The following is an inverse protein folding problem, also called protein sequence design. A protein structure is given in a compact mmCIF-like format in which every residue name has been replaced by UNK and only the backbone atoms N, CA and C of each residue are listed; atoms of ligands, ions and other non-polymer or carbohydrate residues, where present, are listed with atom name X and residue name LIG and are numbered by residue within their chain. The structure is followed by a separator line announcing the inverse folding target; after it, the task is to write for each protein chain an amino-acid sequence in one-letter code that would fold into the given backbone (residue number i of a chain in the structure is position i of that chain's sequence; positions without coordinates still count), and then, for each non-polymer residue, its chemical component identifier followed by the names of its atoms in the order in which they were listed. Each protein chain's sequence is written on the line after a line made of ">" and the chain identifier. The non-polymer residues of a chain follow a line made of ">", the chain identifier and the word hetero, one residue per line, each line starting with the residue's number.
data_IF_221264922610
#
_entry.id   IF_221264922610
#
_cell.length_a   1.000
_cell.length_b   1.000
_cell.length_c   1.000
_cell.angle_alpha   90.00
_cell.angle_beta   90.00
_cell.angle_gamma   90.00
#
_symmetry.space_group_name_H-M   'P 1'
#
loop_
_entity.id
_entity.type
_entity.pdbx_description
1 polymer ?
#
# COMPACT_ATOMS: atom_id res chain seq x y z
N UNK A 1 17.41 -8.22 18.27
CA UNK A 1 15.73 -9.04 18.33
C UNK A 1 15.49 -9.80 16.82
N UNK A 2 15.75 -11.24 17.31
CA UNK A 2 15.07 -11.91 16.18
C UNK A 2 13.05 -12.37 15.61
N UNK A 3 13.32 -11.39 14.86
CA UNK A 3 11.82 -11.35 14.29
C UNK A 3 11.70 -13.02 14.28
N UNK A 4 10.39 -13.68 14.81
CA UNK A 4 10.25 -14.75 14.90
C UNK A 4 9.21 -15.30 13.32
N UNK A 5 10.18 -16.33 12.64
CA UNK A 5 9.84 -16.37 11.71
C UNK A 5 8.41 -17.00 10.67
N UNK A 6 7.48 -17.06 11.64
CA UNK A 6 5.70 -17.37 11.60
C UNK A 6 4.72 -16.54 12.79
N UNK A 7 4.50 -15.96 12.59
CA UNK A 7 3.37 -15.88 14.15
C UNK A 7 2.60 -17.02 13.51
N UNK A 8 2.37 -17.74 14.02
CA UNK A 8 1.16 -19.10 14.31
C UNK A 8 -0.40 -18.04 14.01
N UNK A 9 -0.75 -18.02 12.92
CA UNK A 9 -2.12 -17.47 12.62
C UNK A 9 -2.92 -18.04 13.67
N UNK A 10 -3.03 -19.51 14.37
CA UNK A 10 -3.71 -20.01 14.61
C UNK A 10 -4.05 -19.83 16.35
N UNK A 11 -3.20 -19.42 16.66
CA UNK A 11 -2.34 -19.07 17.97
C UNK A 11 -2.53 -17.59 18.96
N UNK A 12 -3.27 -16.84 17.75
CA UNK A 12 -3.98 -15.62 17.91
C UNK A 12 -4.81 -14.97 17.32
N UNK A 13 -6.45 -15.25 17.44
CA UNK A 13 -7.30 -15.44 16.81
C UNK A 13 -8.04 -13.56 17.79
N UNK A 14 -7.39 -12.63 16.81
CA UNK A 14 -7.84 -11.04 17.26
C UNK A 14 -9.50 -10.97 17.19
N UNK A 15 -10.43 -10.67 17.57
CA UNK A 15 -11.50 -10.49 17.40
C UNK A 15 -11.55 -9.43 16.19
N UNK A 16 -12.35 -9.39 14.89
CA UNK A 16 -12.85 -7.93 14.20
C UNK A 16 -12.96 -6.69 15.25
N UNK A 17 -12.45 -5.69 15.31
CA UNK A 17 -12.34 -4.35 15.93
C UNK A 17 -14.08 -3.78 15.26
N UNK A 18 -14.63 -3.21 16.26
CA UNK A 18 -15.93 -2.61 16.24
C UNK A 18 -15.58 -1.20 16.79
N UNK A 19 -17.00 -0.46 16.86
CA UNK A 19 -16.85 1.32 17.07
C UNK A 19 -16.56 1.23 18.16
N UNK A 20 -16.93 0.30 19.04
CA UNK A 20 -17.06 0.14 21.05
C UNK A 20 -16.04 0.28 21.44
N UNK A 21 -14.50 -0.76 21.10
CA UNK A 21 -13.40 -0.80 20.66
C UNK A 21 -12.40 1.04 20.87
N UNK A 22 -13.78 1.92 20.74
CA UNK A 22 -12.84 3.02 20.52
C UNK A 22 -13.10 4.02 21.42
N UNK A 23 -12.35 5.07 22.30
CA UNK A 23 -12.92 6.00 22.93
C UNK A 23 -13.04 7.32 22.34
N UNK A 24 -14.88 7.68 22.15
CA UNK A 24 -15.44 8.82 21.17
C UNK A 24 -14.65 9.61 22.80
N UNK A 25 -14.17 10.95 22.46
CA UNK A 25 -14.43 11.76 23.45
C UNK A 25 -15.51 12.59 23.20
N UNK A 26 -16.96 12.53 23.54
CA UNK A 26 -17.72 13.39 23.62
C UNK A 26 -18.07 14.66 24.08
N UNK A 27 -16.84 14.54 25.62
CA UNK A 27 -16.89 15.81 26.37
C UNK A 27 -15.67 16.29 27.16
N UNK A 28 -14.94 17.65 26.68
CA UNK A 28 -14.43 18.00 27.23
C UNK A 28 -13.99 17.77 28.24
N UNK A 29 -13.59 16.37 28.94
CA UNK A 29 -13.23 16.40 30.34
C UNK A 29 -11.87 16.78 30.61
N UNK A 30 -11.45 17.97 30.81
CA UNK A 30 -10.25 18.62 31.77
C UNK A 30 -9.13 17.78 31.57
N UNK A 31 -9.04 17.52 30.14
CA UNK A 31 -7.83 17.01 29.85
C UNK A 31 -7.14 17.96 28.55
N UNK A 32 -6.92 18.96 28.94
CA UNK A 32 -5.98 19.70 28.32
C UNK A 32 -4.67 18.93 28.32
N UNK A 33 -4.50 17.99 27.25
CA UNK A 33 -3.35 17.31 27.42
C UNK A 33 -2.31 18.92 26.82
N UNK A 34 -1.55 19.31 27.61
CA UNK A 34 -0.77 20.48 26.84
C UNK A 34 -0.54 20.45 25.99
N UNK A 35 0.51 19.23 25.77
CA UNK A 35 0.98 18.47 24.83
C UNK A 35 0.73 18.03 23.67
N UNK A 36 -0.52 17.92 23.14
CA UNK A 36 -1.35 17.38 22.13
C UNK A 36 -2.27 19.01 21.61
N UNK A 37 -1.41 19.12 20.98
CA UNK A 37 -2.65 20.41 19.80
C UNK A 37 -3.44 19.54 19.02
N UNK A 38 -3.79 18.71 18.84
CA UNK A 38 -4.63 18.06 17.57
C UNK A 38 -5.77 18.10 17.90
N UNK A 39 -6.66 19.03 16.74
CA UNK A 39 -8.04 19.37 16.58
C UNK A 39 -9.50 18.44 16.82
N UNK A 40 -8.17 17.06 16.19
CA UNK A 40 -9.13 15.78 16.30
C UNK A 40 -10.07 15.73 17.29
N UNK A 41 -9.00 15.63 18.32
CA UNK A 41 -9.98 15.40 19.90
C UNK A 41 -11.03 15.83 19.99
N UNK A 42 -10.99 17.36 19.50
CA UNK A 42 -12.08 18.46 20.13
C UNK A 42 -13.44 18.10 18.96
N UNK A 43 -13.20 17.14 17.98
CA UNK A 43 -14.38 16.79 17.35
C UNK A 43 -14.91 15.69 17.19
N UNK A 44 -15.77 14.68 17.93
CA UNK A 44 -16.40 13.41 18.43
C UNK A 44 -16.98 13.32 16.61
N UNK A 45 -17.25 13.92 15.68
CA UNK A 45 -17.54 13.11 14.42
C UNK A 45 -15.95 12.82 13.37
N UNK A 46 -14.87 13.60 13.46
CA UNK A 46 -14.07 13.43 13.35
C UNK A 46 -13.15 11.87 13.78
N UNK A 47 -13.30 11.76 15.06
CA UNK A 47 -12.89 10.71 15.95
C UNK A 47 -13.97 9.61 15.19
N UNK A 48 -14.91 9.70 15.14
CA UNK A 48 -15.79 8.38 14.09
C UNK A 48 -15.37 7.96 13.22
N UNK A 49 -14.93 9.04 12.41
CA UNK A 49 -14.95 8.89 11.01
C UNK A 49 -13.32 8.08 10.99
N UNK A 50 -12.39 8.41 11.87
CA UNK A 50 -10.95 7.67 12.01
C UNK A 50 -10.69 6.41 12.30
N UNK A 51 -12.03 6.47 13.29
CA UNK A 51 -12.54 4.89 14.14
C UNK A 51 -13.16 3.86 12.48
N UNK A 52 -13.54 4.31 11.75
CA UNK A 52 -14.18 3.47 10.88
C UNK A 52 -13.27 3.13 9.75
N UNK A 53 -12.76 4.50 9.67
CA UNK A 53 -11.17 3.91 8.57
C UNK A 53 -10.12 2.75 9.04
N UNK A 54 -10.03 3.02 10.83
CA UNK A 54 -9.20 2.14 11.09
C UNK A 54 -9.69 0.49 11.17
N UNK A 55 -11.08 0.34 11.05
CA UNK A 55 -11.61 -1.22 11.29
C UNK A 55 -11.10 -1.58 9.90
N UNK A 56 -11.86 -0.78 8.67
CA UNK A 56 -11.39 -1.43 7.48
C UNK A 56 -9.54 -1.68 6.73
N UNK A 57 -8.43 -0.82 7.48
CA UNK A 57 -7.37 -0.82 7.73
C UNK A 57 -7.75 -2.31 8.23
N UNK A 58 -7.83 -2.52 9.35
CA UNK A 58 -7.99 -3.95 10.14
C UNK A 58 -8.20 -5.63 9.33
N UNK A 59 -9.62 -5.23 8.91
CA UNK A 59 -9.95 -5.53 7.62
C UNK A 59 -9.12 -6.13 6.48
N UNK A 60 -8.16 -4.75 5.69
CA UNK A 60 -7.60 -5.23 4.91
C UNK A 60 -6.45 -5.86 4.88
N UNK A 61 -5.64 -5.70 6.38
CA UNK A 61 -4.74 -6.53 6.59
C UNK A 61 -4.82 -7.85 7.02
N UNK A 62 -6.16 -8.28 7.36
CA UNK A 62 -5.98 -9.76 7.23
C UNK A 62 -6.22 -9.96 5.96
N UNK A 63 -7.14 -9.29 4.76
CA UNK A 63 -6.96 -10.31 3.34
C UNK A 63 -5.35 -10.65 2.76
N UNK A 64 -4.42 -9.19 3.60
CA UNK A 64 -3.23 -9.02 2.84
C UNK A 64 -2.33 -10.38 3.20
N UNK A 65 -2.71 -10.88 4.69
CA UNK A 65 -2.40 -12.16 5.53
C UNK A 65 -3.07 -13.31 4.51
N UNK A 66 -4.08 -13.42 4.01
CA UNK A 66 -4.36 -14.22 3.65
C UNK A 66 -4.02 -14.51 1.96
N UNK A 67 -4.13 -13.35 1.24
CA UNK A 67 -3.04 -13.08 -0.37
C UNK A 67 -1.46 -13.42 -0.37
N UNK A 68 -0.88 -13.07 1.08
CA UNK A 68 0.67 -13.42 0.83
C UNK A 68 0.77 -14.84 1.56
N UNK A 69 -0.06 -15.37 2.26
CA UNK A 69 -0.07 -16.82 2.46
C UNK A 69 -0.17 -17.95 1.21
N UNK A 70 -1.18 -17.58 0.31
CA UNK A 70 -1.68 -17.94 -0.51
C UNK A 70 -0.83 -18.04 -1.59
N UNK A 71 -0.18 -16.75 -2.19
CA UNK A 71 0.81 -16.65 -3.48
C UNK A 71 2.09 -16.18 -3.05
N UNK A 72 2.66 -15.80 -1.74
CA UNK A 72 4.15 -16.09 -1.52
C UNK A 72 4.31 -17.23 -0.85
N UNK A 73 6.21 -17.35 -0.62
CA UNK A 73 6.44 -17.71 0.20
C UNK A 73 8.11 -16.89 0.91
N UNK A 74 8.28 -17.58 1.76
CA UNK A 74 9.30 -16.94 2.47
C UNK A 74 10.35 -17.58 2.43
N UNK A 75 11.31 -16.68 1.55
CA UNK A 75 12.86 -17.37 1.61
C UNK A 75 13.43 -16.92 2.26
N UNK A 76 14.72 -17.26 2.95
CA UNK A 76 15.73 -16.85 3.37
C UNK A 76 17.16 -16.70 2.08
N UNK A 77 17.62 -15.62 1.97
CA UNK A 77 18.68 -15.05 1.01
C UNK A 77 19.61 -14.82 1.61
N UNK A 78 21.40 -14.76 1.06
CA UNK A 78 21.93 -14.73 1.58
C UNK A 78 22.91 -14.05 0.38
N UNK A 79 23.01 -12.65 0.14
CA UNK A 79 23.83 -11.52 -0.44
C UNK A 79 24.96 -12.21 -1.21
N UNK A 80 24.96 -12.41 -2.21
CA UNK A 80 25.91 -13.09 -3.10
C UNK A 80 27.37 -12.34 -2.66
N UNK A 81 27.46 -10.92 -2.50
CA UNK A 81 29.13 -10.50 -2.17
C UNK A 81 29.32 -9.24 -1.13
N UNK A 82 28.27 -10.26 0.10
CA UNK A 82 28.86 -9.30 1.48
C UNK A 82 28.44 -10.23 2.58
N UNK A 83 29.37 -10.85 3.01
CA UNK A 83 29.76 -12.31 4.07
C UNK A 83 29.38 -11.42 5.56
N UNK A 84 29.49 -10.39 5.59
CA UNK A 84 28.95 -9.50 7.15
C UNK A 84 27.65 -8.89 6.86
N UNK A 85 26.99 -9.27 6.01
CA UNK A 85 25.34 -8.57 6.50
C UNK A 85 24.38 -9.71 6.56
N UNK A 86 23.78 -9.83 7.58
CA UNK A 86 22.77 -10.94 7.97
C UNK A 86 21.95 -11.02 7.07
N UNK A 87 21.19 -12.60 6.79
CA UNK A 87 20.64 -12.96 6.24
C UNK A 87 19.06 -12.40 6.08
N UNK A 88 18.69 -12.25 5.12
CA UNK A 88 17.46 -11.27 4.41
C UNK A 88 16.56 -12.15 4.50
N UNK A 89 15.30 -11.82 4.97
CA UNK A 89 14.04 -12.43 4.51
C UNK A 89 13.39 -12.09 3.56
N UNK A 90 13.01 -12.43 2.33
CA UNK A 90 12.19 -12.21 1.07
C UNK A 90 11.09 -13.43 0.90
N UNK A 91 10.23 -12.55 0.51
CA UNK A 91 8.91 -12.93 -0.51
C UNK A 91 9.05 -13.50 -1.59
N UNK A 92 8.85 -14.47 -2.03
CA UNK A 92 8.52 -14.98 -3.56
C UNK A 92 7.26 -15.50 -3.72
N UNK A 93 7.06 -14.99 -4.93
CA UNK A 93 5.27 -15.68 -5.77
C UNK A 93 6.01 -17.78 -5.80
N UNK A 94 4.78 -18.21 -5.21
CA UNK A 94 4.85 -19.68 -5.32
C UNK A 94 4.89 -19.79 -6.75
N UNK A 95 6.06 -21.14 -7.18
CA UNK A 95 5.76 -21.75 -8.86
C UNK A 95 4.90 -22.49 -9.30
N UNK A 96 3.92 -23.54 -7.93
CA UNK A 96 2.83 -24.28 -7.80
C UNK A 96 1.56 -23.48 -7.55
N UNK A 97 0.73 -22.83 -8.84
CA UNK A 97 -0.62 -21.86 -8.43
C UNK A 97 -1.72 -22.96 -8.87
N UNK A 98 -2.79 -22.65 -8.08
CA UNK A 98 -4.13 -22.89 -8.45
C UNK A 98 -4.91 -21.69 -9.13
N UNK A 99 -5.10 -21.19 -10.25
CA UNK A 99 -5.52 -20.12 -10.90
C UNK A 99 -6.63 -19.60 -10.26
N UNK A 100 -7.41 -20.46 -9.52
CA UNK A 100 -8.86 -19.99 -8.78
C UNK A 100 -8.57 -19.20 -7.70
N UNK A 101 -7.10 -19.57 -6.57
CA UNK A 101 -6.99 -18.99 -5.85
C UNK A 101 -6.68 -16.83 -6.05
N UNK A 102 -6.44 -16.80 -6.96
CA UNK A 102 -6.12 -15.26 -7.57
C UNK A 102 -7.40 -14.78 -7.48
N UNK A 103 -8.49 -15.53 -8.81
CA UNK A 103 -9.55 -14.60 -9.17
C UNK A 103 -10.33 -15.00 -7.57
N UNK A 104 -10.58 -15.59 -7.10
CA UNK A 104 -11.24 -15.89 -5.67
C UNK A 104 -10.66 -14.66 -4.67
N UNK A 105 -9.78 -14.40 -4.46
CA UNK A 105 -9.19 -13.28 -3.39
C UNK A 105 -9.06 -11.90 -4.52
N UNK A 106 -8.98 -11.75 -5.54
CA UNK A 106 -9.75 -11.01 -6.37
C UNK A 106 -11.25 -10.45 -6.04
N UNK A 107 -12.15 -11.16 -6.09
CA UNK A 107 -13.33 -11.15 -5.68
C UNK A 107 -13.91 -10.58 -4.73
N UNK A 108 -12.87 -11.42 -3.79
CA UNK A 108 -13.14 -11.14 -1.98
C UNK A 108 -12.65 -9.33 -2.01
N UNK A 109 -11.75 -8.53 -2.30
CA UNK A 109 -11.30 -7.40 -2.20
C UNK A 109 -12.17 -6.30 -3.08
N UNK A 110 -12.30 -6.96 -3.98
CA UNK A 110 -13.74 -6.46 -4.29
C UNK A 110 -14.66 -5.84 -3.84
N UNK A 111 -15.52 -7.29 -3.24
CA UNK A 111 -16.66 -7.41 -2.56
C UNK A 111 -16.61 -6.63 -1.24
N UNK A 112 -15.30 -6.55 -0.37
CA UNK A 112 -14.91 -6.02 0.64
C UNK A 112 -14.65 -4.25 0.46
N UNK A 113 -14.12 -4.19 -0.31
CA UNK A 113 -14.65 -2.27 -1.26
C UNK A 113 -15.59 -1.97 -1.57
N UNK A 114 -16.32 -2.97 -1.58
CA UNK A 114 -18.21 -2.49 -2.11
C UNK A 114 -18.66 -2.14 -0.78
N UNK A 115 -18.40 -3.16 0.35
CA UNK A 115 -18.86 -3.11 1.27
C UNK A 115 -18.26 -2.42 2.54
N UNK A 116 -17.23 -1.04 2.32
CA UNK A 116 -17.04 -0.05 2.98
C UNK A 116 -18.47 1.13 2.77
N UNK A 117 -18.35 1.85 4.03
CA UNK A 117 -18.66 3.15 3.69
C UNK A 117 -18.24 4.55 3.03
N UNK A 118 -19.10 5.08 2.87
CA UNK A 118 -18.66 6.14 1.39
C UNK A 118 -16.86 6.87 2.24
N UNK A 119 -17.35 7.04 3.31
CA UNK A 119 -16.18 7.50 4.30
C UNK A 119 -14.39 7.03 4.07
N UNK A 120 -14.37 5.70 3.98
CA UNK A 120 -13.19 5.15 3.16
C UNK A 120 -12.96 5.51 1.98
N UNK A 121 -13.53 6.04 1.23
CA UNK A 121 -13.33 6.16 -0.13
C UNK A 121 -12.81 7.59 -0.32
N UNK A 122 -11.48 7.28 -0.83
CA UNK A 122 -10.74 8.63 -1.28
C UNK A 122 -11.31 9.14 -2.43
N UNK A 123 -11.75 10.27 -2.69
CA UNK A 123 -12.10 10.75 -3.34
C UNK A 123 -11.36 12.61 -3.59
N UNK A 124 -10.46 12.75 -4.20
CA UNK A 124 -9.05 13.67 -4.12
C UNK A 124 -9.72 15.26 -3.82
N UNK A 125 -9.20 15.54 -3.10
CA UNK A 125 -10.26 17.13 -2.70
C UNK A 125 -10.07 17.89 -3.42
N UNK A 126 -11.05 18.56 -4.20
CA UNK A 126 -10.87 20.00 -5.27
C UNK A 126 -10.30 21.18 -4.82
N UNK A 127 -10.26 21.36 -3.25
CA UNK A 127 -9.50 22.16 -2.83
C UNK A 127 -8.51 21.63 -1.70
N UNK A 128 -7.34 22.46 -1.37
CA UNK A 128 -6.55 22.25 0.06
C UNK A 128 -7.15 23.08 1.23
N UNK A 129 -7.23 21.57 2.24
CA UNK A 129 -8.35 22.16 3.50
C UNK A 129 -6.67 22.71 4.20
N UNK A 130 -7.50 23.35 4.82
CA UNK A 130 -6.30 24.22 6.20
C UNK A 130 -5.24 23.26 7.05
N UNK A 131 -4.00 23.27 6.67
CA UNK A 131 -3.62 22.39 7.56
C UNK A 131 -4.13 22.10 8.89
N UNK A 132 -5.07 23.03 9.79
CA UNK A 132 -5.27 22.97 10.99
C UNK A 132 -6.84 22.24 10.95
N UNK A 133 -7.32 22.11 10.07
CA UNK A 133 -8.98 21.85 9.74
C UNK A 133 -8.46 19.72 10.44
N UNK A 134 -9.31 19.04 11.33
CA UNK A 134 -9.13 18.07 11.38
C UNK A 134 -9.57 16.94 10.35
N UNK A 135 -10.19 17.17 9.46
CA UNK A 135 -10.53 16.71 8.32
C UNK A 135 -9.11 16.43 7.40
N UNK A 136 -8.14 17.24 7.63
CA UNK A 136 -6.99 16.63 7.12
C UNK A 136 -5.96 15.09 7.49
N UNK A 137 -6.41 14.98 8.69
CA UNK A 137 -6.28 13.45 8.90
C UNK A 137 -7.26 12.26 8.54
N UNK A 138 -8.70 13.05 8.49
CA UNK A 138 -9.10 11.86 7.54
C UNK A 138 -8.90 11.28 6.26
N UNK A 139 -8.60 12.96 5.72
CA UNK A 139 -8.21 12.30 4.38
C UNK A 139 -6.82 11.88 4.02
N UNK A 140 -5.97 12.52 5.26
CA UNK A 140 -4.16 11.24 5.13
C UNK A 140 -4.77 9.78 5.15
N UNK A 141 -5.41 9.49 6.17
CA UNK A 141 -6.16 7.93 6.25
C UNK A 141 -7.27 7.24 5.40
N UNK A 142 -7.83 8.39 4.42
CA UNK A 142 -8.50 7.84 3.13
C UNK A 142 -7.37 7.52 2.39
N UNK A 143 -6.36 8.18 1.77
CA UNK A 143 -5.36 7.89 0.89
C UNK A 143 -4.30 7.21 1.74
N UNK A 144 -3.84 6.45 2.49
CA UNK A 144 -3.21 5.32 3.79
C UNK A 144 -4.27 4.26 3.05
N UNK A 145 -5.50 4.16 3.48
CA UNK A 145 -6.48 2.79 3.14
C UNK A 145 -6.29 2.15 1.33
N UNK A 146 -6.76 3.52 0.84
CA UNK A 146 -6.64 3.46 -0.27
C UNK A 146 -5.05 2.96 -1.06
N UNK A 147 -3.92 3.92 -0.83
CA UNK A 147 -2.64 3.27 -1.21
C UNK A 147 -2.48 1.49 -0.95
N UNK A 148 -2.62 1.50 0.23
CA UNK A 148 -2.09 -0.03 0.71
C UNK A 148 -3.42 -1.06 -0.01
N UNK A 149 -5.03 -0.66 -0.40
CA UNK A 149 -5.56 -1.43 -1.15
C UNK A 149 -5.07 -1.93 -2.58
N UNK A 150 -4.57 -0.44 -3.06
CA UNK A 150 -4.01 -0.60 -4.79
C UNK A 150 -2.54 -1.58 -4.96
N UNK A 151 -1.78 -1.22 -3.95
CA UNK A 151 -0.54 -2.06 -3.28
C UNK A 151 -0.75 -3.58 -3.43
N UNK A 152 -1.95 -4.10 -2.40
CA UNK A 152 -2.45 -5.37 -2.38
C UNK A 152 -2.86 -5.83 -3.65
N UNK A 153 -4.12 -5.79 -4.24
CA UNK A 153 -4.51 -5.68 -6.01
C UNK A 153 -2.91 -5.81 -6.79
N UNK A 154 -1.80 -4.66 -6.85
CA UNK A 154 -0.51 -5.13 -8.03
C UNK A 154 0.21 -6.15 -7.04
N UNK A 155 0.03 -6.26 -5.78
CA UNK A 155 0.48 -7.60 -5.12
C UNK A 155 0.06 -8.91 -6.12
N UNK A 156 -1.19 -9.34 -5.37
CA UNK A 156 -2.30 -10.03 -6.03
C UNK A 156 -2.04 -10.37 -7.51
N UNK A 157 -1.91 -9.68 -8.34
CA UNK A 157 -1.47 -10.12 -9.70
C UNK A 157 -0.55 -9.82 -10.59
N UNK A 158 0.78 -9.17 -9.48
CA UNK A 158 2.47 -8.91 -10.49
C UNK A 158 2.50 -10.71 -10.59
N UNK A 159 2.32 -11.67 -9.92
CA UNK A 159 2.86 -13.28 -10.98
C UNK A 159 2.48 -13.31 -11.79
N UNK A 160 1.01 -13.42 -12.20
CA UNK A 160 -0.05 -13.61 -13.28
C UNK A 160 0.69 -12.26 -14.42
N UNK A 161 0.81 -11.22 -14.04
CA UNK A 161 1.06 -10.29 -15.00
C UNK A 161 2.00 -10.69 -16.06
N UNK A 162 3.46 -11.13 -15.39
CA UNK A 162 4.56 -11.56 -16.20
C UNK A 162 4.79 -13.34 -16.36
N UNK A 163 2.95 -13.97 -16.44
CA UNK A 163 3.40 -15.47 -16.56
C UNK A 163 3.57 -16.07 -17.69
N UNK A 164 4.40 -16.86 -18.79
CA UNK A 164 4.66 -16.93 -19.93
C UNK A 164 3.52 -17.79 -20.55
N UNK A 165 2.35 -17.86 -20.88
CA UNK A 165 1.66 -18.45 -21.60
C UNK A 165 1.53 -19.39 -22.86
N UNK A 166 2.57 -20.11 -23.11
CA UNK A 166 2.93 -20.88 -23.88
C UNK A 166 1.87 -21.64 -23.96
N UNK A 167 0.85 -21.09 -25.47
CA UNK A 167 -0.08 -22.17 -26.13
C UNK A 167 -1.17 -22.36 -25.56
N UNK A 168 -2.02 -21.32 -24.37
CA UNK A 168 -3.16 -21.69 -23.46
C UNK A 168 -3.61 -20.23 -24.00
N UNK A 169 -4.57 -20.00 -24.75
CA UNK A 169 -5.76 -18.67 -24.42
C UNK A 169 -6.30 -18.41 -23.29
N UNK A 170 -6.41 -19.00 -22.53
CA UNK A 170 -7.40 -18.67 -21.64
C UNK A 170 -5.91 -18.51 -20.68
N UNK A 171 -4.69 -18.48 -20.54
CA UNK A 171 -3.88 -18.10 -20.18
C UNK A 171 -3.21 -17.09 -20.07
N UNK A 172 -3.66 -16.74 -21.78
CA UNK A 172 -2.83 -15.23 -22.05
C UNK A 172 -4.07 -14.37 -21.74
N UNK A 173 -5.37 -14.45 -21.36
CA UNK A 173 -6.44 -13.60 -21.22
C UNK A 173 -6.44 -13.60 -19.71
N UNK A 174 -5.76 -14.13 -18.91
CA UNK A 174 -5.80 -13.89 -17.45
C UNK A 174 -4.72 -13.69 -17.38
N UNK A 175 -3.42 -13.49 -18.10
CA UNK A 175 -2.25 -12.93 -17.65
C UNK A 175 -2.68 -10.89 -18.40
N UNK A 176 -3.18 -11.26 -19.19
CA UNK A 176 -3.96 -9.56 -19.53
C UNK A 176 -4.16 -8.92 -18.65
N UNK A 177 -5.18 -9.50 -18.26
CA UNK A 177 -6.34 -9.04 -17.19
C UNK A 177 -5.40 -8.78 -15.87
N UNK A 178 -4.66 -9.73 -15.82
CA UNK A 178 -3.41 -9.54 -14.39
C UNK A 178 -2.60 -8.06 -14.84
N UNK A 179 -1.93 -8.15 -15.71
CA UNK A 179 -1.04 -7.35 -16.31
C UNK A 179 -2.13 -5.64 -16.16
N UNK A 180 -3.21 -5.27 -16.79
CA UNK A 180 -4.37 -4.47 -16.74
C UNK A 180 -4.58 -4.18 -15.33
N UNK A 181 -4.65 -4.75 -14.23
CA UNK A 181 -5.20 -4.65 -13.27
C UNK A 181 -3.76 -4.18 -12.19
N UNK A 182 -2.39 -4.45 -12.84
CA UNK A 182 -1.05 -4.01 -12.05
C UNK A 182 -0.87 -2.59 -12.57
N UNK A 183 -1.18 -2.62 -14.04
CA UNK A 183 -1.12 -1.42 -14.54
C UNK A 183 -1.47 -0.13 -13.49
N UNK A 184 -2.63 -0.52 -13.61
CA UNK A 184 -4.00 0.62 -13.11
C UNK A 184 -3.43 1.06 -11.12
N UNK A 185 -3.61 -0.03 -10.66
CA UNK A 185 -3.00 -0.02 -9.37
C UNK A 185 -1.89 0.69 -9.22
N UNK A 186 -0.81 0.68 -10.14
CA UNK A 186 0.30 1.50 -10.17
C UNK A 186 0.03 2.89 -10.47
N UNK A 187 -0.51 3.48 -11.47
CA UNK A 187 -1.28 4.54 -11.58
C UNK A 187 -1.78 5.47 -10.35
N UNK A 188 -2.81 4.49 -10.23
CA UNK A 188 -3.37 4.76 -8.78
C UNK A 188 -2.40 5.05 -7.45
N UNK A 189 -1.55 4.22 -6.94
CA UNK A 189 -0.38 4.55 -6.22
C UNK A 189 0.47 5.92 -6.96
N UNK A 190 0.43 6.29 -8.01
CA UNK A 190 1.04 7.61 -8.35
C UNK A 190 0.58 8.63 -8.42
N UNK A 191 -0.54 8.72 -8.45
CA UNK A 191 -2.11 9.58 -8.17
C UNK A 191 -1.95 10.44 -6.89
N UNK A 192 -2.17 9.15 -5.75
CA UNK A 192 -2.32 9.84 -4.12
C UNK A 192 -0.99 9.93 -3.65
N UNK A 193 0.44 9.41 -4.28
CA UNK A 193 1.72 10.18 -4.17
C UNK A 193 1.55 11.23 -4.35
N UNK A 194 1.29 11.89 -5.99
CA UNK A 194 1.50 13.12 -6.03
C UNK A 194 0.25 13.84 -5.17
N UNK A 195 -0.66 13.42 -4.88
CA UNK A 195 -2.05 14.05 -4.37
C UNK A 195 -1.32 14.18 -2.51
N UNK A 196 -0.46 13.49 -2.14
CA UNK A 196 -0.14 13.54 -0.79
C UNK A 196 0.96 15.07 -0.89
N UNK A 197 2.03 14.80 -1.82
CA UNK A 197 2.63 15.92 -2.03
C UNK A 197 2.30 16.90 -2.36
N UNK A 198 0.95 17.36 -2.90
CA UNK A 198 0.26 18.37 -3.21
C UNK A 198 -0.11 19.32 -1.90
N UNK A 199 -0.73 18.30 -1.21
CA UNK A 199 -1.07 18.46 0.46
C UNK A 199 -0.14 18.63 1.86
N UNK A 200 1.26 17.92 1.35
CA UNK A 200 2.52 18.20 1.99
C UNK A 200 2.49 17.34 3.38
N UNK A 201 1.17 16.42 2.84
CA UNK A 201 1.23 14.73 3.27
C UNK A 201 1.86 13.77 3.65
N UNK A 202 3.25 13.74 2.90
CA UNK A 202 3.69 12.71 2.26
C UNK A 202 4.84 12.15 3.75
N UNK A 203 4.96 13.27 4.36
CA UNK A 203 5.78 12.80 5.62
C UNK A 203 5.07 11.82 6.90
N UNK A 204 3.62 11.99 6.45
CA UNK A 204 3.12 11.48 7.22
C UNK A 204 2.56 10.19 7.31
N UNK A 205 3.17 9.73 5.91
CA UNK A 205 2.67 8.20 5.18
C UNK A 205 3.32 7.03 6.76
N UNK A 206 2.91 6.03 6.98
CA UNK A 206 3.35 4.88 7.83
C UNK A 206 4.23 4.24 7.39
N UNK A 207 5.16 3.67 7.74
CA UNK A 207 6.46 2.70 6.96
C UNK A 207 6.04 2.09 6.23
N UNK A 208 4.77 1.19 6.26
CA UNK A 208 4.09 0.39 5.37
C UNK A 208 3.62 0.96 3.60
N UNK A 209 3.81 2.54 3.74
CA UNK A 209 4.02 2.94 2.72
C UNK A 209 5.28 2.61 1.81
N UNK A 210 6.27 2.35 2.08
CA UNK A 210 7.47 1.95 1.37
C UNK A 210 7.16 0.60 0.49
N UNK A 211 6.37 0.07 1.49
CA UNK A 211 6.57 -1.56 0.57
C UNK A 211 5.47 -1.61 -0.26
N UNK A 212 4.52 -0.46 -0.26
CA UNK A 212 3.66 -0.19 -1.18
C UNK A 212 4.38 0.37 -2.48
N UNK A 213 5.36 1.72 -1.84
CA UNK A 213 5.26 2.33 -2.97
C UNK A 213 6.58 2.23 -4.02
N UNK A 214 7.67 1.35 -3.27
CA UNK A 214 9.15 0.47 -3.93
C UNK A 214 8.33 -0.15 -5.50
N UNK A 215 7.90 -1.75 -4.85
CA UNK A 215 7.26 -2.07 -6.24
C UNK A 215 6.32 -1.44 -7.23
N UNK A 216 5.57 -0.46 -6.53
CA UNK A 216 4.77 0.52 -7.65
C UNK A 216 6.23 0.95 -8.80
N UNK A 217 6.63 1.91 -7.94
CA UNK A 217 7.91 2.41 -8.78
C UNK A 217 8.54 1.68 -9.75
N UNK A 218 9.27 0.52 -9.50
CA UNK A 218 9.74 -0.61 -10.23
C UNK A 218 8.94 -0.96 -11.17
N UNK A 219 7.56 -1.34 -11.02
CA UNK A 219 6.75 -1.21 -12.40
C UNK A 219 6.43 0.05 -13.53
N UNK A 220 6.38 0.63 -12.99
CA UNK A 220 6.13 1.91 -13.81
C UNK A 220 7.86 2.44 -14.49
N UNK A 221 8.99 2.14 -13.67
CA UNK A 221 10.22 1.97 -14.37
C UNK A 221 10.14 0.67 -15.87
N UNK A 222 9.69 -0.14 -15.30
CA UNK A 222 9.25 -1.40 -16.79
C UNK A 222 8.78 -0.96 -17.71
N UNK A 223 6.88 -0.24 -17.27
CA UNK A 223 6.67 0.22 -18.37
C UNK A 223 6.97 1.34 -19.03
N UNK A 224 7.78 2.21 -18.32
CA UNK A 224 8.27 3.47 -19.33
C UNK A 224 9.73 2.65 -20.15
N UNK A 225 10.16 1.68 -19.27
CA UNK A 225 11.42 1.27 -20.58
C UNK A 225 10.36 0.51 -21.91
N UNK A 226 9.51 -0.46 -21.51
CA UNK A 226 8.80 -0.91 -22.62
C UNK A 226 7.92 -0.31 -23.83
N UNK A 227 7.47 1.58 -23.15
CA UNK A 227 6.93 2.02 -23.97
C UNK A 227 7.53 2.80 -25.23
N UNK A 228 6.83 2.33 -26.30
CA UNK A 228 6.77 3.78 -27.88
C UNK A 228 6.41 4.78 -27.77
N UNK A 229 5.74 5.41 -26.70
CA UNK A 229 5.19 6.69 -27.60
C UNK A 229 5.70 7.85 -25.77
N UNK A 230 6.28 8.84 -26.81
CA UNK A 230 6.56 9.78 -25.83
C UNK A 230 6.06 10.11 -25.09
N UNK A 231 4.54 10.66 -25.34
CA UNK A 231 3.81 10.95 -24.41
C UNK A 231 3.72 10.24 -23.34
N UNK A 232 3.49 8.63 -23.49
CA UNK A 232 3.26 7.81 -22.47
C UNK A 232 4.81 7.63 -21.55
N UNK A 233 5.76 7.97 -22.14
CA UNK A 233 6.86 8.14 -21.22
C UNK A 233 6.87 9.39 -20.39
N UNK A 234 6.38 10.58 -20.69
CA UNK A 234 6.45 11.58 -20.11
C UNK A 234 5.76 11.89 -19.02
N UNK A 235 4.28 10.94 -19.20
CA UNK A 235 3.58 10.23 -18.12
C UNK A 235 4.08 9.38 -16.79
N UNK A 236 4.65 8.32 -17.74
CA UNK A 236 5.24 7.28 -16.84
C UNK A 236 6.74 7.98 -16.15
N UNK A 237 7.16 9.25 -16.77
CA UNK A 237 8.21 9.70 -15.57
C UNK A 237 7.78 10.18 -14.48
N UNK A 238 6.61 11.31 -14.95
CA UNK A 238 6.12 11.78 -14.10
C UNK A 238 5.76 11.30 -12.51
N UNK A 239 4.88 10.19 -12.90
CA UNK A 239 4.66 9.48 -12.01
C UNK A 239 5.43 8.46 -11.21
N UNK A 240 6.81 8.44 -11.91
CA UNK A 240 7.56 7.71 -10.96
C UNK A 240 8.04 9.11 -10.25
N UNK A 241 8.44 10.16 -10.69
CA UNK A 241 9.15 11.21 -9.97
C UNK A 241 8.04 11.71 -8.83
N UNK A 242 6.79 11.51 -8.42
CA UNK A 242 6.23 11.53 -7.61
C UNK A 242 6.15 10.55 -6.65
N UNK A 243 5.77 9.85 -6.99
CA UNK A 243 5.98 8.12 -6.18
C UNK A 243 7.73 7.75 -5.55
N UNK A 244 8.92 8.60 -6.25
CA UNK A 244 10.11 8.96 -6.06
C UNK A 244 10.60 9.82 -4.44
N UNK A 245 9.56 11.06 -5.22
CA UNK A 245 9.51 12.30 -3.65
C UNK A 245 9.16 12.00 -2.32
N UNK A 246 7.78 10.95 -2.83
CA UNK A 246 7.05 10.81 -1.59
C UNK A 246 7.94 9.69 -0.71
N UNK A 247 8.67 8.45 -1.12
CA UNK A 247 10.06 7.71 -0.89
C UNK A 247 10.93 8.70 -0.36
N UNK A 248 11.57 9.50 -1.21
CA UNK A 248 12.46 10.14 -0.42
C UNK A 248 11.97 10.75 0.82
N UNK A 249 11.10 11.48 0.91
CA UNK A 249 10.47 11.97 2.34
C UNK A 249 10.80 10.42 3.46
N UNK A 250 9.82 9.60 3.01
CA UNK A 250 9.77 8.30 3.74
C UNK A 250 11.36 7.94 4.66
N UNK A 251 12.24 8.20 4.04
CA UNK A 251 13.73 7.93 3.95
C UNK A 251 14.27 8.66 5.07
N UNK A 252 13.82 9.82 5.12
CA UNK A 252 14.15 10.68 6.28
C UNK A 252 13.85 10.30 7.57
N UNK A 253 12.61 9.57 7.66
CA UNK A 253 11.86 8.94 8.63
C UNK A 253 12.37 8.16 9.05
N UNK A 254 12.48 6.66 8.33
CA UNK A 254 12.60 5.64 8.30
C UNK A 254 13.66 4.71 7.81
N UNK A 255 14.16 3.80 8.58
CA UNK A 255 15.41 3.00 7.70
C UNK A 255 15.15 2.26 6.33
N UNK A 256 13.95 1.48 6.25
CA UNK A 256 13.44 1.07 5.07
C UNK A 256 13.08 1.82 3.82
N UNK A 257 13.15 3.29 4.00
CA UNK A 257 13.39 3.98 3.02
C UNK A 257 14.67 3.96 2.18
N UNK A 258 16.11 3.85 2.33
CA UNK A 258 17.28 3.76 2.17
C UNK A 258 17.64 2.51 1.43
N UNK A 259 16.87 1.60 1.44
CA UNK A 259 16.56 0.18 0.38
C UNK A 259 16.30 0.89 -0.74
N UNK A 260 15.22 0.92 -0.74
CA UNK A 260 14.06 1.73 -1.61
C UNK A 260 15.02 2.51 -2.66
N UNK A 261 15.48 3.98 -2.03
CA UNK A 261 15.87 4.33 -2.63
C UNK A 261 17.30 4.18 -3.57
N UNK A 262 17.97 2.64 -2.92
CA UNK A 262 19.61 2.40 -3.31
C UNK A 262 18.63 1.29 -4.72
N UNK A 263 17.53 0.55 -4.64
CA UNK A 263 16.64 -0.55 -5.64
C UNK A 263 16.45 0.68 -6.68
N UNK A 264 15.68 1.51 -6.54
CA UNK A 264 15.49 2.40 -7.36
C UNK A 264 16.61 3.38 -8.70
N UNK A 265 17.78 3.48 -7.65
CA UNK A 265 18.87 4.11 -8.61
C UNK A 265 19.65 2.93 -9.42
N UNK A 266 19.50 1.58 -9.09
CA UNK A 266 19.92 0.12 -9.70
C UNK A 266 19.16 0.10 -11.01
N UNK A 267 17.85 0.34 -10.66
CA UNK A 267 17.09 0.14 -11.54
C UNK A 267 16.81 0.98 -13.07
N UNK A 268 17.27 2.58 -12.01
CA UNK A 268 17.55 3.63 -13.37
C UNK A 268 19.12 3.65 -13.95
N UNK A 269 19.61 2.38 -13.90
CA UNK A 269 20.98 2.62 -14.44
C UNK A 269 21.93 3.94 -13.67
N UNK A 270 21.73 4.29 -12.49
CA UNK A 270 22.05 5.63 -11.97
C UNK A 270 23.08 5.09 -10.55
#
# INVERSE_FOLDING_TARGET
>A
MRLSLKVDSSAFQVPSLVMHDFDIITTPRITTFPFVQSTVFKDPTKQRELAILFIAKSQLCAQIEEILKAEYEVRMQRPPHMANVPNRMLLYPKTCKETESVERLDRQLVFWEASLPDICTYRGPVELPDPRDPTVYVILHQIILSLVHQAVIATLHRPNAKATTRGNPAAASSSQLSNLRVVHATNSIAHMAADLGRLRLDGYLPSAAVTALLPAILTLITQWRESNSDHARQELMRNIVYCRLALETLRQVYSSGEYGSHMIRVALGC
#
